data_IF_918156963801
#
_entry.id   IF_918156963801
#
_cell.length_a   1.000
_cell.length_b   1.000
_cell.length_c   1.000
_cell.angle_alpha   90.00
_cell.angle_beta   90.00
_cell.angle_gamma   90.00
#
_symmetry.space_group_name_H-M   'P 1'
#
loop_
_entity.id
_entity.type
_entity.pdbx_description
1 polymer ?
#
# COMPACT_ATOMS: atom_id res chain seq x y z
N UNK A 1 -10.14 -24.33 -32.70
CA UNK A 1 -10.31 -23.28 -32.35
C UNK A 1 -9.94 -22.51 -32.99
N UNK A 2 -10.30 -21.06 -33.29
CA UNK A 2 -9.68 -20.27 -34.22
C UNK A 2 -8.64 -19.66 -33.97
N UNK A 3 -7.14 -19.71 -35.06
CA UNK A 3 -6.46 -19.15 -34.33
C UNK A 3 -6.86 -17.31 -34.39
N UNK A 4 -6.46 -16.56 -33.46
CA UNK A 4 -6.53 -15.37 -32.85
C UNK A 4 -5.33 -14.80 -34.34
N UNK A 5 -6.13 -13.66 -34.87
CA UNK A 5 -5.16 -12.64 -35.52
C UNK A 5 -3.94 -12.59 -34.96
N UNK A 6 -2.71 -12.08 -35.83
CA UNK A 6 -1.42 -11.74 -35.35
C UNK A 6 -1.48 -10.86 -34.38
N UNK A 7 -2.50 -9.46 -34.38
CA UNK A 7 -2.63 -8.29 -33.89
C UNK A 7 -3.16 -8.09 -32.74
N UNK A 8 -4.34 -9.40 -32.20
CA UNK A 8 -5.25 -9.64 -31.36
C UNK A 8 -3.80 -10.27 -30.36
N UNK A 9 -3.34 -11.37 -30.98
CA UNK A 9 -2.13 -12.27 -29.94
C UNK A 9 -1.22 -10.79 -29.78
N UNK A 10 -0.39 -9.89 -29.92
CA UNK A 10 0.43 -9.13 -29.46
C UNK A 10 0.00 -8.28 -28.40
N UNK A 11 -1.27 -7.52 -28.73
CA UNK A 11 -1.78 -6.84 -27.97
C UNK A 11 -2.20 -7.69 -26.60
N UNK A 12 -2.83 -8.45 -26.55
CA UNK A 12 -3.08 -9.82 -25.74
C UNK A 12 -2.03 -10.12 -24.40
N UNK A 13 -0.59 -10.23 -25.62
CA UNK A 13 0.88 -10.35 -24.83
C UNK A 13 1.18 -9.09 -24.08
N UNK A 14 1.31 -7.98 -24.68
CA UNK A 14 1.40 -6.59 -24.11
C UNK A 14 0.93 -6.18 -22.49
N UNK A 15 -0.42 -6.41 -23.10
CA UNK A 15 -1.06 -6.44 -21.84
C UNK A 15 -1.63 -7.18 -20.91
N UNK A 16 -1.15 -8.57 -21.00
CA UNK A 16 -0.81 -9.55 -19.85
C UNK A 16 0.80 -9.10 -18.99
N UNK A 17 1.35 -8.80 -19.88
CA UNK A 17 2.59 -7.94 -19.49
C UNK A 17 2.58 -7.10 -18.61
N UNK A 18 1.97 -6.30 -18.86
CA UNK A 18 1.65 -5.20 -17.93
C UNK A 18 0.81 -5.22 -16.87
N UNK A 19 0.34 -6.41 -16.94
CA UNK A 19 -0.73 -6.67 -15.46
C UNK A 19 0.32 -7.15 -14.59
N UNK A 20 1.09 -8.68 -15.43
CA UNK A 20 2.71 -8.90 -14.48
C UNK A 20 3.67 -8.14 -13.52
N UNK A 21 3.71 -7.00 -14.38
CA UNK A 21 4.37 -5.71 -14.31
C UNK A 21 3.59 -4.94 -12.68
N UNK A 22 2.47 -4.59 -12.96
CA UNK A 22 2.12 -4.18 -11.93
C UNK A 22 1.48 -4.85 -10.81
N UNK A 23 1.12 -6.04 -11.00
CA UNK A 23 1.43 -7.00 -9.64
C UNK A 23 2.42 -7.86 -8.83
N UNK A 24 3.52 -7.16 -9.79
CA UNK A 24 4.82 -7.41 -8.97
C UNK A 24 5.28 -6.17 -8.64
N UNK A 25 5.28 -5.13 -8.67
CA UNK A 25 5.07 -3.53 -8.36
C UNK A 25 4.10 -3.25 -6.84
N UNK A 26 2.82 -4.06 -7.49
CA UNK A 26 2.35 -3.56 -6.17
C UNK A 26 2.80 -4.96 -4.81
N UNK A 27 2.76 -6.21 -5.27
CA UNK A 27 3.81 -6.88 -4.36
C UNK A 27 4.66 -6.55 -3.17
N UNK A 28 5.78 -5.96 -4.12
CA UNK A 28 7.02 -5.59 -3.46
C UNK A 28 6.94 -4.19 -2.54
N UNK A 29 5.52 -3.15 -3.07
CA UNK A 29 5.09 -2.36 -2.04
C UNK A 29 4.02 -2.61 -0.92
N UNK A 30 3.27 -3.43 -0.89
CA UNK A 30 2.73 -4.37 0.33
C UNK A 30 4.00 -4.73 1.41
N UNK A 31 5.12 -5.61 0.50
CA UNK A 31 5.96 -6.03 1.42
C UNK A 31 6.49 -4.60 1.89
N UNK A 32 7.30 -3.85 1.39
CA UNK A 32 7.92 -2.38 1.82
C UNK A 32 7.26 -1.69 3.05
N UNK A 33 5.43 -1.68 2.79
CA UNK A 33 5.10 -0.95 3.67
C UNK A 33 4.50 -1.96 4.81
N UNK A 34 4.45 -3.33 4.82
CA UNK A 34 4.39 -4.11 6.35
C UNK A 34 5.68 -4.11 6.92
N UNK A 35 7.07 -3.77 6.38
CA UNK A 35 8.39 -3.57 6.76
C UNK A 35 8.52 -2.05 7.35
N UNK A 36 7.33 -1.14 7.37
CA UNK A 36 6.99 0.05 7.64
C UNK A 36 6.34 -0.01 9.07
N UNK A 37 5.37 -0.82 8.55
CA UNK A 37 4.73 -1.16 9.92
C UNK A 37 5.28 -2.44 11.29
N UNK A 38 6.70 -3.11 10.41
CA UNK A 38 7.36 -3.77 11.54
C UNK A 38 8.52 -2.65 12.18
N UNK A 39 9.16 -2.04 11.25
CA UNK A 39 9.93 -0.78 11.90
C UNK A 39 9.78 -0.54 13.47
N UNK A 40 8.42 0.53 13.16
CA UNK A 40 7.92 1.23 13.95
C UNK A 40 6.79 0.33 15.36
N UNK A 41 6.70 -0.96 15.43
CA UNK A 41 6.15 -1.55 16.37
C UNK A 41 7.60 -1.73 17.36
N UNK A 42 8.48 -2.31 16.40
CA UNK A 42 9.88 -2.49 16.87
C UNK A 42 10.97 -1.03 17.57
N UNK A 43 10.37 -0.39 16.89
CA UNK A 43 10.97 1.16 17.85
C UNK A 43 10.42 1.46 18.53
N UNK A 44 9.03 1.10 18.99
CA UNK A 44 8.72 1.29 20.11
C UNK A 44 8.38 -0.10 21.28
N UNK A 45 8.85 -1.21 21.03
CA UNK A 45 9.38 -1.65 21.73
C UNK A 45 7.73 -3.12 22.26
N UNK A 46 7.11 -2.80 21.21
CA UNK A 46 6.00 -3.21 21.12
C UNK A 46 6.33 -5.06 20.54
N UNK A 47 5.42 -6.67 20.81
CA UNK A 47 5.65 -7.19 20.17
C UNK A 47 5.27 -7.56 19.36
N UNK A 48 5.30 -8.07 17.97
CA UNK A 48 4.02 -8.08 16.68
C UNK A 48 4.22 -10.09 16.19
N UNK A 49 3.44 -9.62 15.31
CA UNK A 49 3.13 -11.21 14.63
C UNK A 49 2.97 -10.98 13.05
N UNK A 50 3.52 -11.56 12.35
CA UNK A 50 2.96 -11.48 10.80
C UNK A 50 1.81 -12.42 10.78
N UNK A 51 0.81 -12.02 10.82
CA UNK A 51 -0.93 -12.87 10.24
C UNK A 51 -1.22 -12.41 8.74
N UNK A 52 -1.84 -13.55 8.26
CA UNK A 52 -2.46 -13.31 6.80
C UNK A 52 -4.11 -13.15 7.47
N UNK A 53 -4.54 -12.01 7.10
CA UNK A 53 -5.88 -11.07 7.39
C UNK A 53 -6.58 -10.76 6.10
N UNK A 54 -8.01 -11.30 6.00
CA UNK A 54 -8.40 -11.05 4.50
C UNK A 54 -7.71 -10.47 3.29
N UNK A 55 -6.26 -11.50 2.88
CA UNK A 55 -6.28 -12.00 1.94
C UNK A 55 -4.71 -11.21 1.97
N UNK A 56 -4.12 -10.60 2.79
CA UNK A 56 -3.46 -9.90 2.72
C UNK A 56 -2.67 -10.28 3.99
N UNK A 57 -0.86 -9.99 4.14
CA UNK A 57 -0.14 -10.51 4.96
C UNK A 57 -0.05 -9.07 5.98
N UNK A 58 -0.39 -8.74 6.83
CA UNK A 58 -0.34 -7.93 7.88
C UNK A 58 0.43 -8.18 9.40
N UNK A 59 0.89 -6.69 9.61
CA UNK A 59 1.59 -7.09 11.01
C UNK A 59 0.73 -6.95 12.04
N UNK A 60 0.33 -7.88 13.08
CA UNK A 60 -0.58 -7.66 14.35
C UNK A 60 0.27 -7.22 15.18
N UNK A 61 0.17 -6.25 16.17
CA UNK A 61 0.29 -5.68 17.60
C UNK A 61 -0.48 -5.27 18.67
N UNK A 62 0.24 -4.87 19.38
CA UNK A 62 -0.65 -4.22 20.27
C UNK A 62 -0.92 -3.02 20.40
N UNK A 63 -1.60 -2.32 19.00
CA UNK A 63 -1.86 -0.89 18.57
C UNK A 63 -2.26 -0.30 19.36
N UNK A 64 -3.46 -0.95 20.29
CA UNK A 64 -3.51 0.32 21.38
C UNK A 64 -3.07 1.11 22.98
N UNK A 65 -2.03 -0.21 22.80
CA UNK A 65 -0.84 0.82 24.02
C UNK A 65 -0.28 1.93 23.12
N UNK A 66 -0.41 2.31 22.02
CA UNK A 66 0.22 3.52 21.32
C UNK A 66 -0.66 4.67 21.27
N UNK A 67 -2.19 4.28 21.07
CA UNK A 67 -3.20 5.32 21.44
C UNK A 67 -3.25 6.24 20.11
N UNK A 68 -3.24 7.24 20.29
CA UNK A 68 -2.76 8.28 18.95
C UNK A 68 -1.38 8.27 18.18
N UNK A 69 -0.75 7.78 18.63
CA UNK A 69 0.69 7.53 17.81
C UNK A 69 0.51 6.36 17.04
N UNK A 70 -0.85 5.43 16.97
CA UNK A 70 -0.66 4.24 15.70
C UNK A 70 -0.89 4.86 14.68
N UNK A 71 -1.39 6.59 14.54
CA UNK A 71 -1.52 6.92 13.02
C UNK A 71 -0.17 7.10 12.78
N UNK A 72 1.17 7.07 13.26
CA UNK A 72 2.60 7.22 12.65
C UNK A 72 2.79 5.91 12.30
N UNK A 73 2.47 4.93 12.79
CA UNK A 73 2.59 3.55 12.07
C UNK A 73 2.01 3.58 10.70
N UNK A 74 0.79 3.66 10.44
CA UNK A 74 -0.20 3.62 9.26
C UNK A 74 0.83 4.55 8.29
N UNK A 75 1.30 5.92 8.72
CA UNK A 75 1.98 6.70 7.54
C UNK A 75 3.48 6.40 7.71
N UNK A 76 3.88 5.53 8.42
CA UNK A 76 5.36 4.85 7.89
C UNK A 76 5.55 3.54 7.14
N UNK A 77 4.10 3.17 7.34
CA UNK A 77 3.64 1.92 6.21
C UNK A 77 3.49 2.33 4.82
N UNK A 78 2.66 3.39 4.95
CA UNK A 78 2.07 4.01 3.81
C UNK A 78 3.89 4.55 2.98
N UNK A 79 4.56 5.22 3.73
CA UNK A 79 6.26 5.99 3.03
C UNK A 79 6.75 4.69 3.10
N UNK A 80 6.88 3.84 3.34
CA UNK A 80 7.81 2.55 3.10
C UNK A 80 7.36 2.07 1.38
N UNK A 81 5.90 1.95 1.75
CA UNK A 81 5.50 1.50 -0.03
C UNK A 81 5.63 2.16 -0.88
N UNK A 82 5.68 3.37 -1.09
CA UNK A 82 5.53 4.56 -2.07
C UNK A 82 6.73 4.59 -2.71
N UNK A 83 8.36 3.73 -2.29
CA UNK A 83 8.97 4.39 -3.60
C UNK A 83 8.75 2.73 -4.25
N UNK A 84 8.51 1.56 -4.46
CA UNK A 84 8.22 0.99 -5.75
C UNK A 84 7.01 1.81 -6.31
N UNK A 85 6.03 1.93 -5.90
CA UNK A 85 4.89 3.11 -6.56
C UNK A 85 5.72 4.02 -7.63
N UNK A 86 5.88 5.00 -6.78
CA UNK A 86 6.69 6.15 -7.43
C UNK A 86 7.66 5.78 -8.99
N UNK A 87 8.76 4.61 -8.64
CA UNK A 87 8.88 3.81 -10.06
C UNK A 87 8.61 3.62 -10.69
N UNK A 88 7.91 2.99 -10.61
CA UNK A 88 6.48 2.10 -11.15
C UNK A 88 5.73 3.16 -12.38
N UNK A 89 5.17 4.49 -11.25
CA UNK A 89 4.60 5.06 -12.35
C UNK A 89 5.51 6.05 -12.92
N UNK A 90 6.85 6.59 -12.66
CA UNK A 90 7.70 7.11 -13.66
C UNK A 90 8.07 6.12 -14.91
N UNK A 91 8.30 4.90 -14.42
CA UNK A 91 8.95 4.08 -15.72
C UNK A 91 7.70 3.79 -16.98
N UNK A 92 6.38 3.83 -16.12
CA UNK A 92 5.15 3.55 -17.24
C UNK A 92 4.36 4.68 -17.49
N UNK A 93 4.78 6.07 -17.36
CA UNK A 93 3.61 7.06 -17.27
C UNK A 93 2.36 6.94 -16.96
N UNK A 94 2.17 6.27 -15.55
CA UNK A 94 0.39 6.04 -15.51
C UNK A 94 0.35 6.15 -13.81
N UNK A 95 -1.00 6.42 -13.50
CA UNK A 95 -1.26 6.88 -12.09
C UNK A 95 -1.62 5.54 -11.75
N UNK A 96 -1.78 4.70 -11.75
CA UNK A 96 -2.31 3.13 -11.93
C UNK A 96 -1.97 2.25 -10.87
N UNK A 97 -0.45 2.58 -10.43
CA UNK A 97 0.48 2.15 -9.36
C UNK A 97 -0.10 2.81 -8.29
N UNK A 98 -0.11 3.54 -8.56
CA UNK A 98 -0.74 4.53 -6.75
C UNK A 98 -2.05 4.22 -6.76
N UNK A 99 -2.98 4.09 -7.60
CA UNK A 99 -4.51 3.84 -7.51
C UNK A 99 -4.60 2.21 -6.75
N UNK A 100 -3.69 1.16 -7.28
CA UNK A 100 -3.78 -0.08 -7.10
C UNK A 100 -2.90 -0.13 -5.62
N UNK A 101 -2.05 0.65 -5.42
CA UNK A 101 -1.88 0.83 -3.42
C UNK A 101 -2.81 1.35 -2.88
N UNK A 102 -3.13 2.29 -2.57
CA UNK A 102 -4.03 2.73 -2.29
C UNK A 102 -5.35 2.34 -1.79
N UNK A 103 -6.23 1.14 -3.17
CA UNK A 103 -6.80 -0.24 -3.14
C UNK A 103 -6.00 -1.28 -1.77
N UNK A 104 -4.82 -1.55 -2.41
CA UNK A 104 -4.10 -2.45 -1.38
C UNK A 104 -3.74 -1.90 0.38
N UNK A 105 -3.90 -0.81 0.49
CA UNK A 105 -3.52 -0.26 1.64
C UNK A 105 -4.47 0.52 2.37
N UNK A 106 -5.68 0.45 1.83
CA UNK A 106 -7.14 1.41 1.99
C UNK A 106 -7.16 1.61 3.17
N UNK A 107 -7.08 0.70 4.39
CA UNK A 107 -7.26 1.10 5.72
C UNK A 107 -6.58 1.94 6.54
N UNK A 108 -4.92 1.73 5.98
CA UNK A 108 -4.46 2.64 6.68
C UNK A 108 -4.30 3.98 5.75
N UNK A 109 -4.79 4.30 4.92
CA UNK A 109 -5.18 5.51 4.01
C UNK A 109 -6.29 6.10 4.54
N UNK A 110 -7.28 5.37 5.03
CA UNK A 110 -8.06 6.10 5.80
C UNK A 110 -8.15 5.70 7.65
N UNK A 111 -7.66 5.43 7.78
CA UNK A 111 -6.71 5.89 9.13
C UNK A 111 -6.26 7.12 9.09
N UNK A 112 -5.13 7.44 8.54
CA UNK A 112 -4.08 8.97 8.08
C UNK A 112 -5.39 9.79 7.79
N UNK A 113 -6.42 9.54 6.87
CA UNK A 113 -7.35 10.43 6.09
C UNK A 113 -8.44 11.18 6.95
N UNK A 114 -8.88 10.08 8.31
CA UNK A 114 -9.45 10.55 9.36
C UNK A 114 -9.15 10.94 10.22
N UNK A 115 -7.44 10.72 11.03
CA UNK A 115 -6.59 11.96 12.20
C UNK A 115 -6.86 12.97 11.11
N UNK A 116 -6.00 13.60 10.12
CA UNK A 116 -6.42 14.73 9.43
C UNK A 116 -7.50 15.31 9.09
N UNK A 117 -8.81 14.54 8.79
CA UNK A 117 -10.11 15.48 8.87
C UNK A 117 -10.05 15.94 10.57
N UNK A 118 -10.12 15.40 11.70
CA UNK A 118 -9.91 15.40 13.08
C UNK A 118 -9.12 16.80 13.49
N UNK A 119 -7.97 16.84 12.60
CA UNK A 119 -6.90 17.55 12.69
C UNK A 119 -7.41 19.02 12.23
N UNK A 120 -8.42 19.06 11.22
CA UNK A 120 -8.80 20.19 10.19
C UNK A 120 -10.41 21.19 10.97
N UNK A 121 -10.81 20.12 11.45
CA UNK A 121 -11.63 20.29 13.13
C UNK A 121 -11.18 21.42 13.86
N UNK A 122 -10.03 20.81 14.48
CA UNK A 122 -9.37 21.67 15.59
C UNK A 122 -9.23 23.14 14.93
N UNK A 123 -8.61 22.50 13.57
CA UNK A 123 -8.43 24.25 13.47
C UNK A 123 -8.84 25.27 12.38
N UNK A 124 -10.15 24.65 12.04
CA UNK A 124 -11.25 25.37 11.97
C UNK A 124 -12.21 25.76 12.55
N UNK A 125 -11.88 25.22 13.86
CA UNK A 125 -13.04 26.16 15.12
C UNK A 125 -11.83 26.79 16.19
N UNK A 126 -11.60 28.43 15.90
CA UNK A 126 -10.68 29.36 16.66
C UNK A 126 -11.66 30.67 16.26
#
# INVERSE_FOLDING_TARGET
MPALSPSVGTILYAFGKYLCIMAVFLGVSVVFHEIGHILFVKYHGLDYKIVFRKGNLTVSADWDRLGDKKVYGHIMGILFGMPPIIVGMWMYSTPIFLLLYLIACYDDFSAVALRLLDSKRVFLLS
#
